data_IF_085904515353
#
_entry.id   IF_085904515353
#
_cell.length_a   1.000
_cell.length_b   1.000
_cell.length_c   1.000
_cell.angle_alpha   90.00
_cell.angle_beta   90.00
_cell.angle_gamma   90.00
#
_symmetry.space_group_name_H-M   'P 1'
#
loop_
_entity.id
_entity.type
_entity.pdbx_description
1 polymer ?
#
# COMPACT_ATOMS: atom_id res chain seq x y z
N UNK A 1 38.89 -9.05 9.76
CA UNK A 1 38.40 -8.12 8.95
C UNK A 1 38.62 -7.92 7.70
N UNK A 2 38.09 -8.89 6.59
CA UNK A 2 38.60 -8.46 5.32
C UNK A 2 37.12 -7.20 4.92
N UNK A 3 37.53 -5.89 4.74
CA UNK A 3 36.35 -5.07 4.02
C UNK A 3 35.83 -5.65 2.85
N UNK A 4 34.66 -5.87 3.12
CA UNK A 4 33.60 -6.23 1.69
C UNK A 4 33.31 -5.40 1.04
N UNK A 5 33.61 -5.48 -0.41
CA UNK A 5 33.08 -4.39 -1.31
C UNK A 5 31.72 -4.14 -1.28
N UNK A 6 31.33 -2.97 -1.26
CA UNK A 6 30.08 -2.02 -1.28
C UNK A 6 29.30 -2.78 -2.68
N UNK A 7 28.42 -2.97 -2.67
CA UNK A 7 28.14 -3.76 -3.72
C UNK A 7 27.39 -2.17 -4.51
N UNK A 8 27.26 -2.36 -5.64
CA UNK A 8 26.87 -0.96 -6.49
C UNK A 8 25.37 -1.04 -6.35
N UNK A 9 24.92 0.13 -6.23
CA UNK A 9 23.63 -0.24 -6.40
C UNK A 9 22.64 0.23 -7.34
N UNK A 10 21.71 -0.83 -7.24
CA UNK A 10 21.63 -0.84 -8.95
C UNK A 10 20.91 0.22 -9.78
N UNK A 11 21.29 0.37 -10.98
CA UNK A 11 21.39 1.87 -11.55
C UNK A 11 20.38 2.35 -11.92
N UNK A 12 19.50 3.34 -11.58
CA UNK A 12 18.61 4.33 -12.04
C UNK A 12 17.89 4.49 -13.42
N UNK A 13 18.10 3.48 -13.98
CA UNK A 13 17.14 3.54 -15.37
C UNK A 13 15.78 2.82 -15.36
N UNK A 14 15.25 2.28 -14.96
CA UNK A 14 14.25 1.02 -14.73
C UNK A 14 14.03 1.10 -12.96
N UNK A 15 12.37 1.63 -13.27
CA UNK A 15 11.38 1.37 -11.52
C UNK A 15 11.81 -0.27 -11.16
N UNK A 16 12.41 -1.23 -11.84
CA UNK A 16 12.71 -2.19 -11.18
C UNK A 16 13.83 -3.10 -11.91
N UNK A 17 14.60 -3.74 -10.92
CA UNK A 17 15.90 -4.05 -11.64
C UNK A 17 15.91 -5.47 -12.35
N UNK A 18 17.05 -5.12 -13.36
CA UNK A 18 17.00 -6.66 -14.35
C UNK A 18 17.07 -7.74 -13.57
N UNK A 19 16.01 -8.99 -14.22
CA UNK A 19 15.57 -10.08 -13.57
C UNK A 19 17.51 -10.95 -13.21
N UNK A 20 18.08 -10.86 -14.48
CA UNK A 20 19.37 -11.32 -14.18
C UNK A 20 20.24 -11.23 -12.95
N UNK A 21 20.60 -9.61 -12.94
CA UNK A 21 20.55 -9.07 -12.15
C UNK A 21 20.59 -8.92 -10.75
N UNK A 22 19.12 -9.23 -10.39
CA UNK A 22 18.35 -9.34 -9.40
C UNK A 22 18.92 -10.91 -8.57
N UNK A 23 18.73 -11.95 -9.76
CA UNK A 23 18.53 -13.14 -9.26
C UNK A 23 20.44 -13.36 -8.73
N UNK A 24 21.51 -12.63 -9.52
CA UNK A 24 22.71 -13.09 -9.09
C UNK A 24 22.65 -12.60 -7.24
N UNK A 25 22.16 -11.75 -6.74
CA UNK A 25 22.24 -11.26 -5.93
C UNK A 25 21.23 -12.02 -4.66
N UNK A 26 20.35 -13.16 -5.13
CA UNK A 26 19.14 -13.97 -4.28
C UNK A 26 19.38 -15.41 -4.80
N UNK A 27 20.51 -16.27 -5.10
CA UNK A 27 20.40 -17.22 -5.89
C UNK A 27 20.50 -18.43 -4.47
N UNK A 28 20.63 -17.93 -3.72
CA UNK A 28 20.52 -19.08 -2.41
C UNK A 28 19.90 -18.14 -1.07
N UNK A 29 19.12 -19.46 -0.66
CA UNK A 29 18.80 -18.78 1.04
C UNK A 29 19.88 -17.62 2.21
N UNK A 30 21.26 -17.90 1.61
CA UNK A 30 22.07 -17.55 2.31
C UNK A 30 22.37 -16.34 1.70
N UNK A 31 22.66 -15.61 0.56
CA UNK A 31 22.73 -14.22 -0.27
C UNK A 31 21.49 -13.90 -0.23
N UNK A 32 20.84 -14.27 -0.54
CA UNK A 32 19.01 -13.77 -0.17
C UNK A 32 18.81 -13.34 1.16
N UNK A 33 19.87 -13.74 2.14
CA UNK A 33 19.42 -12.77 4.08
C UNK A 33 20.63 -11.86 3.56
N UNK A 34 21.71 -11.89 3.11
CA UNK A 34 22.75 -11.17 2.98
C UNK A 34 22.23 -9.99 2.37
N UNK A 35 21.61 -10.46 1.03
CA UNK A 35 20.87 -8.97 0.40
C UNK A 35 19.59 -8.07 1.37
N UNK A 36 19.16 -9.04 2.24
CA UNK A 36 18.15 -8.40 2.95
C UNK A 36 18.78 -7.28 4.12
N UNK A 37 19.88 -7.63 4.56
CA UNK A 37 20.42 -6.60 5.84
C UNK A 37 21.58 -6.02 5.09
N UNK A 38 21.83 -5.74 3.58
CA UNK A 38 22.20 -4.82 2.77
C UNK A 38 21.41 -3.53 2.30
N UNK A 39 20.08 -4.30 2.56
CA UNK A 39 18.51 -3.43 2.04
C UNK A 39 17.96 -2.90 3.67
N UNK A 40 18.50 -2.68 4.37
CA UNK A 40 18.04 -2.94 5.80
C UNK A 40 17.07 -3.18 6.08
N UNK A 41 16.08 -4.11 5.43
CA UNK A 41 14.57 -5.31 5.51
C UNK A 41 15.21 -5.92 7.72
N UNK A 42 16.16 -6.23 7.33
CA UNK A 42 16.80 -7.38 8.37
C UNK A 42 17.67 -6.65 9.56
N UNK A 43 16.88 -6.21 10.64
CA UNK A 43 17.61 -5.46 11.80
C UNK A 43 19.08 -6.11 11.83
N UNK A 44 20.25 -5.31 12.27
CA UNK A 44 21.30 -5.32 12.70
C UNK A 44 21.83 -4.41 14.24
N UNK A 45 22.94 -4.78 14.76
CA UNK A 45 22.99 -4.19 16.20
C UNK A 45 23.28 -2.47 15.80
N UNK A 46 23.46 -2.06 14.25
CA UNK A 46 23.41 -0.43 14.12
C UNK A 46 22.31 -0.23 13.76
N UNK A 47 21.10 -0.83 13.53
CA UNK A 47 20.26 -0.21 13.06
C UNK A 47 19.04 0.50 14.25
N UNK A 48 19.57 0.67 15.43
CA UNK A 48 19.33 0.97 16.82
C UNK A 48 17.80 0.30 17.07
N UNK A 49 17.47 -0.99 16.51
CA UNK A 49 16.99 -1.85 16.91
C UNK A 49 17.20 -2.87 17.71
N UNK A 50 16.51 -3.23 19.06
CA UNK A 50 17.01 -4.07 19.92
C UNK A 50 16.30 -5.15 20.29
N UNK A 51 17.15 -6.49 20.26
CA UNK A 51 16.30 -7.85 19.98
C UNK A 51 16.59 -8.11 22.11
N UNK A 52 15.93 -8.27 22.49
CA UNK A 52 16.27 -8.90 23.74
C UNK A 52 15.72 -10.05 23.99
N UNK A 53 16.68 -10.95 24.61
CA UNK A 53 16.21 -11.82 24.80
C UNK A 53 15.12 -12.17 26.51
N UNK A 54 14.58 -13.46 26.82
CA UNK A 54 13.49 -13.44 27.23
C UNK A 54 13.47 -12.79 28.91
N UNK A 55 14.86 -12.82 29.21
CA UNK A 55 15.32 -11.35 30.48
C UNK A 55 15.40 -10.22 30.53
N UNK A 56 15.25 -9.92 29.24
CA UNK A 56 15.28 -8.44 28.80
C UNK A 56 16.80 -7.84 28.59
N UNK A 57 17.65 -8.99 28.84
CA UNK A 57 19.07 -8.88 28.17
C UNK A 57 19.27 -8.48 26.38
N UNK A 58 19.89 -7.60 25.77
CA UNK A 58 20.08 -7.05 24.60
C UNK A 58 21.31 -8.30 23.89
N UNK A 59 20.48 -8.98 22.56
CA UNK A 59 21.42 -10.15 22.07
C UNK A 59 22.21 -9.92 21.08
N UNK A 60 23.15 -10.35 20.86
CA UNK A 60 23.91 -10.03 19.67
C UNK A 60 23.84 -11.27 18.52
N UNK A 61 24.02 -10.78 17.16
CA UNK A 61 24.29 -11.25 16.03
C UNK A 61 25.40 -11.83 15.92
N UNK A 62 24.89 -13.40 15.42
CA UNK A 62 26.16 -14.10 15.22
C UNK A 62 26.11 -15.64 14.68
N UNK A 63 27.07 -16.32 13.59
CA UNK A 63 26.85 -17.54 13.57
C UNK A 63 26.21 -18.78 13.83
N UNK A 64 25.50 -19.44 12.82
CA UNK A 64 24.69 -20.48 13.67
C UNK A 64 24.34 -21.78 13.26
N UNK A 65 25.96 -21.95 12.07
CA UNK A 65 26.07 -23.13 11.50
C UNK A 65 24.70 -23.24 9.75
N UNK A 66 24.21 -24.34 10.05
CA UNK A 66 23.63 -24.32 8.83
C UNK A 66 22.04 -23.43 8.50
N UNK A 67 21.80 -22.82 9.88
CA UNK A 67 21.09 -21.79 10.20
C UNK A 67 21.33 -20.21 9.68
N UNK A 68 22.65 -20.19 9.34
CA UNK A 68 23.22 -18.94 8.89
C UNK A 68 23.55 -17.86 10.42
N UNK A 69 22.68 -16.86 10.06
CA UNK A 69 22.87 -15.55 11.34
C UNK A 69 21.85 -15.65 12.53
N UNK A 70 21.95 -15.88 13.94
CA UNK A 70 20.74 -15.49 14.43
C UNK A 70 21.45 -14.22 15.57
N UNK A 71 20.17 -14.24 16.73
CA UNK A 71 20.38 -13.56 17.52
C UNK A 71 20.29 -14.65 18.75
N UNK A 72 22.07 -13.89 19.67
CA UNK A 72 22.05 -15.01 20.74
C UNK A 72 22.45 -13.99 21.92
N UNK A 73 21.97 -14.32 23.21
CA UNK A 73 22.28 -13.98 24.15
C UNK A 73 23.96 -13.91 24.67
N UNK A 74 24.39 -12.73 24.89
CA UNK A 74 25.77 -13.06 25.26
C UNK A 74 25.73 -13.59 26.82
N UNK A 75 25.41 -13.61 27.74
CA UNK A 75 25.58 -14.24 28.84
C UNK A 75 25.57 -15.44 28.80
N UNK A 76 26.54 -16.40 29.30
CA UNK A 76 26.56 -17.61 29.68
C UNK A 76 25.68 -18.39 29.98
N UNK A 77 25.04 -18.02 30.68
CA UNK A 77 24.02 -18.82 31.66
C UNK A 77 22.62 -17.90 31.66
N UNK A 78 22.42 -17.11 30.78
CA UNK A 78 21.41 -16.44 30.47
C UNK A 78 20.30 -17.14 29.46
N UNK A 79 18.90 -17.26 29.60
CA UNK A 79 17.74 -17.89 28.70
C UNK A 79 18.43 -18.86 28.04
N UNK A 80 18.95 -19.96 28.60
CA UNK A 80 19.85 -20.99 27.98
C UNK A 80 20.21 -20.88 26.18
N UNK A 81 20.50 -19.25 26.20
CA UNK A 81 21.10 -18.72 25.02
C UNK A 81 20.53 -18.89 23.83
N UNK A 82 19.05 -19.32 23.93
CA UNK A 82 18.23 -19.50 22.80
C UNK A 82 18.14 -18.25 21.69
N UNK A 83 18.56 -19.14 20.77
CA UNK A 83 18.56 -18.12 19.70
C UNK A 83 17.30 -17.67 19.22
N UNK A 84 17.43 -16.20 18.83
CA UNK A 84 15.97 -15.56 18.16
C UNK A 84 16.21 -15.47 16.86
N UNK A 85 15.15 -15.86 15.55
CA UNK A 85 15.48 -15.47 14.24
C UNK A 85 15.73 -14.06 13.60
N UNK A 86 16.45 -14.01 12.55
CA UNK A 86 16.93 -12.65 12.06
C UNK A 86 15.64 -12.34 11.33
N UNK A 87 14.47 -12.85 11.28
CA UNK A 87 13.32 -12.75 10.49
C UNK A 87 12.46 -11.94 11.39
N UNK A 88 12.58 -11.44 12.54
CA UNK A 88 11.73 -11.39 13.93
C UNK A 88 11.42 -9.84 13.48
N UNK A 89 10.02 -9.91 13.55
CA UNK A 89 9.62 -8.31 13.67
C UNK A 89 9.83 -8.13 12.27
N UNK A 90 9.73 -8.55 10.80
CA UNK A 90 9.80 -8.05 9.73
C UNK A 90 8.56 -9.11 8.84
N UNK A 91 8.54 -8.87 7.39
CA UNK A 91 7.60 -9.49 6.84
C UNK A 91 8.04 -10.92 6.59
N UNK A 92 8.91 -11.52 6.89
CA UNK A 92 9.23 -11.94 6.77
C UNK A 92 9.57 -13.13 7.87
N UNK A 93 8.81 -13.01 8.79
CA UNK A 93 8.64 -13.74 10.36
C UNK A 93 7.32 -14.81 9.99
N UNK A 94 8.07 -16.13 10.59
CA UNK A 94 6.84 -17.39 10.49
C UNK A 94 6.83 -17.76 8.52
N UNK A 95 7.40 -16.92 7.93
CA UNK A 95 7.46 -18.05 6.36
C UNK A 95 8.19 -19.09 6.59
N UNK A 96 7.78 -20.18 6.14
CA UNK A 96 8.19 -21.37 6.01
C UNK A 96 9.18 -21.42 4.60
N UNK A 97 8.79 -20.75 3.63
CA UNK A 97 9.64 -20.51 2.05
C UNK A 97 10.92 -20.01 2.38
N UNK A 98 12.11 -20.81 1.56
CA UNK A 98 13.13 -19.96 1.64
C UNK A 98 12.95 -18.41 0.84
N UNK A 99 13.97 -17.69 1.54
CA UNK A 99 14.08 -16.37 1.15
C UNK A 99 14.47 -16.27 -0.09
N UNK A 100 15.13 -16.60 -1.21
CA UNK A 100 15.45 -16.66 -2.21
C UNK A 100 13.81 -16.53 -2.98
N UNK A 101 13.35 -17.78 -2.71
CA UNK A 101 11.94 -18.11 -3.47
C UNK A 101 10.95 -16.68 -2.90
N UNK A 102 10.79 -16.43 -1.41
CA UNK A 102 10.13 -14.93 -1.15
C UNK A 102 10.52 -14.07 -1.62
N UNK A 103 11.64 -13.59 -2.09
CA UNK A 103 12.13 -12.55 -3.16
C UNK A 103 11.81 -12.62 -4.63
N UNK A 104 11.89 -13.94 -4.53
CA UNK A 104 11.94 -14.17 -6.00
C UNK A 104 9.94 -13.86 -6.49
N UNK A 105 8.91 -14.01 -5.58
CA UNK A 105 7.57 -13.82 -5.55
C UNK A 105 7.21 -12.65 -5.62
N UNK A 106 8.47 -11.95 -4.67
CA UNK A 106 8.14 -10.08 -4.49
C UNK A 106 8.52 -9.60 -5.38
N UNK A 107 9.57 -9.85 -6.35
CA UNK A 107 10.21 -9.23 -7.74
C UNK A 107 8.69 -9.46 -8.70
N UNK A 108 8.56 -10.65 -8.67
CA UNK A 108 7.32 -11.39 -9.90
C UNK A 108 6.38 -10.38 -9.68
N UNK A 109 5.97 -10.59 -8.18
CA UNK A 109 4.65 -9.94 -8.11
C UNK A 109 4.85 -8.26 -8.72
N UNK A 110 6.09 -7.51 -7.84
CA UNK A 110 6.27 -6.29 -8.66
C UNK A 110 5.99 -6.01 -10.19
N UNK A 111 6.36 -7.06 -10.59
CA UNK A 111 6.71 -6.91 -12.34
C UNK A 111 4.90 -8.03 -12.88
N UNK A 112 4.06 -7.61 -12.16
CA UNK A 112 2.59 -7.84 -12.23
C UNK A 112 2.61 -9.56 -13.15
N UNK A 113 3.12 -10.06 -12.46
CA UNK A 113 2.99 -11.68 -12.65
C UNK A 113 1.75 -12.46 -12.00
N UNK A 114 0.97 -13.03 -12.94
CA UNK A 114 -0.38 -14.03 -12.33
C UNK A 114 -0.13 -14.92 -11.67
N UNK A 115 -0.79 -15.05 -10.53
CA UNK A 115 -0.75 -16.23 -9.47
C UNK A 115 -0.20 -17.87 -10.01
N UNK A 116 -0.62 -18.14 -11.24
CA UNK A 116 -0.25 -19.59 -11.61
C UNK A 116 0.88 -19.44 -12.58
N UNK A 117 1.88 -18.22 -12.56
CA UNK A 117 2.80 -18.18 -13.27
C UNK A 117 3.52 -18.02 -11.84
N UNK A 118 3.36 -17.42 -10.74
CA UNK A 118 3.84 -17.46 -9.36
C UNK A 118 4.14 -19.39 -9.21
N UNK A 119 3.50 -19.33 -9.22
CA UNK A 119 3.20 -21.14 -9.14
C UNK A 119 4.47 -22.18 -9.45
N UNK A 120 4.11 -21.67 -11.09
CA UNK A 120 5.27 -22.59 -12.06
C UNK A 120 6.41 -21.98 -12.05
N UNK A 121 7.08 -20.91 -11.59
CA UNK A 121 8.35 -19.99 -11.94
C UNK A 121 8.85 -20.37 -10.89
N UNK A 122 8.09 -20.21 -9.31
CA UNK A 122 8.70 -20.61 -8.20
C UNK A 122 8.93 -21.99 -7.20
N UNK A 123 7.84 -22.33 -7.95
CA UNK A 123 7.78 -24.24 -7.25
C UNK A 123 7.23 -23.78 -5.95
N UNK A 124 6.50 -22.71 -5.47
CA UNK A 124 5.78 -22.69 -4.39
C UNK A 124 4.59 -22.91 -4.37
N UNK A 125 3.99 -23.92 -3.56
CA UNK A 125 2.36 -24.10 -3.47
C UNK A 125 1.42 -22.83 -3.64
N UNK A 126 0.20 -23.06 -3.75
CA UNK A 126 -0.58 -22.24 -4.02
C UNK A 126 -0.91 -21.07 -2.66
N UNK A 127 -0.95 -21.94 -1.34
CA UNK A 127 -1.30 -21.22 -0.60
C UNK A 127 0.05 -20.59 0.40
N UNK A 128 0.95 -21.12 0.48
CA UNK A 128 2.38 -20.19 0.43
C UNK A 128 2.08 -18.75 -0.16
N UNK A 129 1.87 -19.02 -1.79
CA UNK A 129 2.29 -17.64 -2.65
C UNK A 129 0.58 -16.69 -2.22
N UNK A 130 -0.47 -17.01 -1.56
CA UNK A 130 -1.40 -16.19 -1.19
C UNK A 130 -0.91 -15.59 -0.03
N UNK A 131 -0.41 -16.51 0.81
CA UNK A 131 0.54 -16.20 2.33
C UNK A 131 0.98 -14.47 2.04
N UNK A 132 2.22 -14.73 1.06
CA UNK A 132 3.18 -13.55 0.77
C UNK A 132 2.74 -12.58 0.02
N UNK A 133 2.05 -13.09 -0.93
CA UNK A 133 1.10 -11.53 -1.74
C UNK A 133 0.09 -10.97 -0.69
N UNK A 134 -0.34 -11.57 0.24
CA UNK A 134 -1.14 -11.06 1.26
C UNK A 134 -0.79 -9.96 1.61
N UNK A 135 0.43 -10.62 2.59
CA UNK A 135 1.19 -9.55 3.40
C UNK A 135 1.71 -8.85 2.38
N UNK A 136 2.10 -8.78 1.61
CA UNK A 136 2.77 -7.43 0.49
C UNK A 136 1.59 -6.54 0.35
N UNK A 137 -0.01 -6.54 0.06
CA UNK A 137 -1.05 -5.82 0.23
C UNK A 137 -0.90 -5.31 1.48
N UNK A 138 -0.66 -6.07 2.68
CA UNK A 138 -0.21 -5.00 4.07
C UNK A 138 0.52 -4.32 4.28
N UNK A 139 1.75 -4.57 3.59
CA UNK A 139 2.72 -3.98 3.32
C UNK A 139 2.90 -2.51 2.57
N UNK A 140 2.24 -2.75 1.60
CA UNK A 140 1.82 -1.87 0.43
C UNK A 140 1.10 -0.70 1.58
N UNK A 141 -0.13 -1.11 1.86
CA UNK A 141 -1.14 -0.21 2.88
C UNK A 141 -0.29 0.29 4.01
N UNK A 142 0.59 -0.45 5.13
CA UNK A 142 0.73 0.67 5.95
C UNK A 142 1.88 1.48 5.16
N UNK A 143 3.08 1.14 3.94
CA UNK A 143 3.79 2.38 4.08
C UNK A 143 3.08 3.70 3.46
N UNK A 144 1.92 3.28 3.16
CA UNK A 144 0.85 4.76 2.67
C UNK A 144 0.35 5.18 4.24
N UNK A 145 0.61 6.50 3.88
CA UNK A 145 0.27 7.76 4.74
C UNK A 145 -0.90 8.62 4.14
N UNK A 146 -1.89 9.14 5.29
CA UNK A 146 -2.76 10.14 4.68
C UNK A 146 -2.28 11.05 3.66
N UNK A 147 -1.20 12.03 4.22
CA UNK A 147 -0.49 12.10 3.22
C UNK A 147 -0.22 11.70 1.79
N UNK A 148 -0.22 10.95 1.67
CA UNK A 148 0.00 9.89 0.12
C UNK A 148 -1.36 10.41 -0.50
N UNK A 149 -2.73 10.03 0.01
CA UNK A 149 -4.06 10.17 -0.49
C UNK A 149 -4.81 11.09 -0.64
N UNK A 150 -4.48 12.16 0.36
CA UNK A 150 -4.75 13.41 0.49
C UNK A 150 -4.59 14.48 -1.27
N UNK A 151 -5.02 14.56 -1.75
CA UNK A 151 -5.30 15.57 -3.20
C UNK A 151 -5.49 16.83 -3.28
N UNK A 152 -4.99 17.59 -3.76
CA UNK A 152 -5.23 19.18 -4.32
C UNK A 152 -4.55 20.33 -3.42
N UNK A 153 -5.11 21.21 -2.81
CA UNK A 153 -4.78 22.41 -2.00
C UNK A 153 -4.16 23.35 -3.34
N UNK A 154 -3.29 23.96 -2.61
CA UNK A 154 -2.56 24.94 -3.41
C UNK A 154 -0.85 24.62 -3.68
N UNK A 155 -0.77 25.31 -5.15
CA UNK A 155 1.30 24.67 -5.47
C UNK A 155 1.68 25.35 -4.65
N UNK A 156 2.56 24.75 -3.74
CA UNK A 156 3.43 25.48 -3.06
C UNK A 156 4.57 26.83 -3.35
N UNK A 157 4.83 26.12 -4.60
CA UNK A 157 5.51 27.48 -6.05
C UNK A 157 4.81 28.35 -6.36
N UNK A 158 3.71 28.49 -7.33
CA UNK A 158 2.71 29.49 -7.67
C UNK A 158 1.33 29.55 -6.88
N UNK A 159 1.03 29.63 -5.29
CA UNK A 159 0.31 29.37 -4.96
C UNK A 159 -1.47 29.38 -5.98
N UNK A 160 -1.32 28.77 -6.80
CA UNK A 160 -2.28 28.63 -7.72
C UNK A 160 -3.13 27.48 -6.94
N UNK A 161 -4.67 27.02 -7.97
CA UNK A 161 -5.14 25.80 -6.80
C UNK A 161 -4.78 24.44 -7.85
N UNK A 162 -4.52 23.39 -7.05
CA UNK A 162 -4.10 22.25 -8.01
C UNK A 162 -5.44 21.65 -8.44
N UNK A 163 -5.44 21.18 -9.28
CA UNK A 163 -6.85 20.53 -10.19
C UNK A 163 -7.09 19.45 -9.46
N UNK A 164 -8.18 19.21 -9.19
CA UNK A 164 -8.72 17.31 -8.53
C UNK A 164 -9.58 17.35 -9.36
N UNK A 165 -9.71 16.37 -10.01
CA UNK A 165 -11.25 15.56 -10.95
C UNK A 165 -11.66 14.08 -10.31
N UNK A 166 -12.92 14.27 -9.62
CA UNK A 166 -13.31 13.93 -9.00
C UNK A 166 -14.48 12.89 -9.98
N UNK A 167 -14.59 11.43 -9.77
CA UNK A 167 -15.87 10.45 -10.48
C UNK A 167 -15.55 9.14 -10.02
N UNK A 168 -16.78 8.39 -9.98
CA UNK A 168 -17.31 7.39 -9.62
C UNK A 168 -17.34 5.90 -10.76
N UNK A 169 -16.03 5.18 -10.14
CA UNK A 169 -16.47 4.01 -11.49
C UNK A 169 -16.78 2.52 -10.45
N UNK A 170 -17.83 2.02 -11.64
CA UNK A 170 -18.37 0.38 -11.40
C UNK A 170 -17.03 -0.38 -11.85
N UNK A 171 -16.80 -1.35 -10.79
CA UNK A 171 -16.08 -2.47 -11.54
C UNK A 171 -16.67 -3.62 -11.73
N UNK A 172 -16.43 -4.87 -12.24
CA UNK A 172 -16.89 -5.64 -12.72
C UNK A 172 -18.14 -5.79 -13.40
N UNK A 173 -18.61 -4.78 -13.62
CA UNK A 173 -19.73 -4.63 -14.82
C UNK A 173 -19.70 -5.78 -15.69
N UNK A 174 -20.91 -6.07 -16.49
CA UNK A 174 -20.78 -6.86 -17.83
C UNK A 174 -20.44 -6.31 -18.87
N UNK A 175 -19.88 -6.57 -19.59
CA UNK A 175 -19.35 -6.37 -21.61
C UNK A 175 -20.79 -6.84 -21.67
N UNK A 176 -21.93 -5.96 -22.22
CA UNK A 176 -22.25 -5.94 -23.32
C UNK A 176 -23.60 -7.02 -22.81
N UNK A 177 -23.89 -7.29 -21.27
CA UNK A 177 -24.96 -8.09 -20.53
C UNK A 177 -25.03 -9.91 -20.81
N UNK A 178 -23.60 -10.02 -21.05
CA UNK A 178 -23.01 -11.69 -21.49
C UNK A 178 -21.98 -12.17 -20.33
N UNK A 179 -22.65 -13.15 -20.25
CA UNK A 179 -21.19 -14.04 -18.85
C UNK A 179 -22.37 -13.68 -17.51
N UNK A 180 -21.54 -14.57 -16.83
CA UNK A 180 -22.05 -14.40 -14.77
C UNK A 180 -22.04 -13.43 -14.80
N UNK A 181 -23.30 -12.95 -13.70
CA UNK A 181 -23.47 -11.82 -13.12
C UNK A 181 -22.50 -11.85 -11.39
N UNK A 182 -22.18 -10.21 -11.52
CA UNK A 182 -21.11 -9.61 -10.29
C UNK A 182 -22.07 -8.62 -10.27
N UNK A 183 -22.11 -8.11 -9.01
CA UNK A 183 -23.32 -6.80 -8.93
C UNK A 183 -22.30 -5.87 -9.00
N UNK A 184 -20.60 -5.77 -8.99
CA UNK A 184 -19.85 -5.52 -9.63
C UNK A 184 -19.79 -4.55 -7.65
N UNK A 185 -18.43 -3.52 -7.80
CA UNK A 185 -18.00 -2.72 -7.13
C UNK A 185 -17.54 -1.15 -6.98
N UNK A 186 -18.87 -0.70 -6.57
CA UNK A 186 -18.51 1.07 -6.90
C UNK A 186 -17.29 1.67 -6.39
N UNK A 187 -16.66 1.90 -7.15
CA UNK A 187 -15.02 3.25 -6.24
C UNK A 187 -15.59 4.32 -6.46
N UNK A 188 -15.27 5.27 -5.74
CA UNK A 188 -15.23 6.75 -5.97
C UNK A 188 -13.74 7.22 -5.78
N UNK A 189 -13.47 8.31 -6.83
CA UNK A 189 -11.74 8.54 -6.87
C UNK A 189 -11.82 9.93 -7.08
N UNK A 190 -10.29 10.58 -6.93
CA UNK A 190 -10.14 11.79 -6.94
C UNK A 190 -8.25 11.62 -7.72
N UNK A 191 -8.42 12.42 -8.41
CA UNK A 191 -6.72 12.60 -9.01
C UNK A 191 -6.60 13.92 -9.40
N UNK A 192 -5.61 14.13 -9.34
CA UNK A 192 -4.60 15.66 -9.42
C UNK A 192 -4.30 15.88 -10.86
N UNK A 193 -4.34 17.01 -12.03
CA UNK A 193 -4.20 16.98 -13.02
C UNK A 193 -2.41 17.98 -12.59
N UNK A 194 -1.71 17.28 -11.48
CA UNK A 194 -0.29 17.58 -11.89
C UNK A 194 0.54 16.59 -12.51
N UNK A 195 1.84 16.70 -12.54
CA UNK A 195 2.57 15.50 -13.12
C UNK A 195 2.64 14.33 -12.18
N UNK A 196 2.52 14.36 -10.70
CA UNK A 196 2.62 13.45 -10.20
C UNK A 196 1.28 12.45 -10.05
N UNK A 197 -0.05 12.65 -10.93
CA UNK A 197 -0.76 12.26 -10.66
C UNK A 197 -1.36 11.91 -8.89
N UNK A 198 -1.42 12.30 -8.38
CA UNK A 198 -1.38 11.70 -6.82
C UNK A 198 -2.89 11.62 -6.83
N UNK A 199 -3.78 10.54 -5.97
CA UNK A 199 -5.17 10.22 -6.19
C UNK A 199 -5.28 9.58 -4.66
N UNK A 200 -6.74 9.59 -4.25
CA UNK A 200 -7.71 8.54 -3.44
C UNK A 200 -8.45 7.94 -4.31
N UNK A 201 -8.55 6.66 -3.74
CA UNK A 201 -9.71 5.71 -4.57
C UNK A 201 -10.51 4.87 -3.20
N UNK A 202 -11.57 5.10 -3.05
CA UNK A 202 -12.57 4.17 -1.93
C UNK A 202 -13.50 3.73 -2.42
N UNK A 203 -13.29 2.41 -2.02
CA UNK A 203 -14.82 1.39 -2.39
C UNK A 203 -16.04 1.68 -1.41
N UNK A 204 -17.29 2.06 -1.96
CA UNK A 204 -18.10 2.77 -1.68
C UNK A 204 -19.68 1.77 -1.26
N UNK A 205 -20.21 1.76 0.15
CA UNK A 205 -21.69 0.77 -0.26
C UNK A 205 -22.92 1.24 -1.28
N UNK A 206 -23.04 2.79 -1.09
CA UNK A 206 -24.05 3.81 -2.12
C UNK A 206 -22.86 4.87 -2.24
N UNK A 207 -23.65 5.69 -3.19
CA UNK A 207 -23.14 6.79 -3.57
C UNK A 207 -24.04 7.92 -3.51
N UNK A 208 -24.62 8.17 -1.98
CA UNK A 208 -24.91 9.35 -2.04
C UNK A 208 -24.32 10.22 -2.03
N UNK A 209 -25.16 11.76 -2.07
CA UNK A 209 -24.28 13.09 -1.84
C UNK A 209 -23.94 12.99 -0.53
N UNK A 210 -24.19 12.64 0.50
CA UNK A 210 -23.52 12.64 2.02
C UNK A 210 -22.16 12.13 2.01
N UNK A 211 -22.34 10.42 1.40
CA UNK A 211 -20.99 9.87 1.39
C UNK A 211 -19.98 10.27 0.23
N UNK A 212 -20.39 10.72 -0.84
CA UNK A 212 -19.67 11.64 -1.95
C UNK A 212 -18.56 12.38 -1.60
N UNK A 213 -19.85 13.94 -0.49
CA UNK A 213 -18.83 14.95 -0.04
C UNK A 213 -18.30 14.41 1.31
N UNK A 214 -18.20 13.79 2.03
CA UNK A 214 -17.66 13.70 3.09
C UNK A 214 -16.07 12.63 3.07
N UNK A 215 -16.01 11.77 1.65
CA UNK A 215 -15.35 11.16 1.17
C UNK A 215 -14.54 12.78 0.24
N UNK A 216 -14.84 13.50 -0.24
CA UNK A 216 -14.59 14.88 -0.53
C UNK A 216 -13.85 15.99 0.37
N UNK A 217 -14.22 15.95 1.23
CA UNK A 217 -13.99 16.59 3.09
C UNK A 217 -12.57 15.83 3.37
N UNK A 218 -12.66 14.54 3.37
CA UNK A 218 -11.11 14.24 3.96
C UNK A 218 -10.53 13.57 3.16
N UNK A 219 -10.67 13.45 1.94
CA UNK A 219 -9.40 13.54 0.81
C UNK A 219 -8.81 14.80 0.08
N UNK A 220 -9.69 15.48 -0.41
CA UNK A 220 -9.66 16.83 -0.87
C UNK A 220 -9.01 17.70 0.39
N UNK A 221 -7.90 18.54 -0.10
CA UNK A 221 -7.18 19.51 0.65
C UNK A 221 -8.30 20.81 0.30
N UNK A 222 -8.25 21.76 1.84
CA UNK A 222 -8.65 23.05 1.41
C UNK A 222 -8.01 23.91 0.40
N UNK A 223 -8.85 24.97 0.01
CA UNK A 223 -8.55 25.57 -1.09
C UNK A 223 -8.11 24.64 -2.60
N UNK A 224 -8.45 23.50 -3.18
CA UNK A 224 -8.41 23.04 -3.84
C UNK A 224 -9.46 23.63 -5.61
N UNK A 225 -9.38 23.15 -6.58
CA UNK A 225 -10.11 23.50 -7.68
C UNK A 225 -10.98 21.93 -8.34
N UNK A 226 -12.04 21.82 -8.47
CA UNK A 226 -12.63 20.32 -8.01
C UNK A 226 -13.45 20.36 -9.15
N UNK A 227 -13.05 19.23 -10.24
CA UNK A 227 -13.59 19.34 -11.60
C UNK A 227 -14.81 17.83 -11.08
N UNK A 228 -16.03 17.81 -11.84
CA UNK A 228 -16.51 16.90 -11.21
C UNK A 228 -17.25 16.14 -13.09
N UNK A 229 -18.12 15.19 -12.84
CA UNK A 229 -19.31 15.15 -13.69
C UNK A 229 -20.45 15.66 -13.18
N UNK A 230 -21.95 15.79 -14.24
CA UNK A 230 -22.52 16.54 -13.98
C UNK A 230 -23.68 15.43 -12.63
N UNK A 231 -23.01 14.91 -12.12
CA UNK A 231 -24.14 14.23 -11.14
C UNK A 231 -24.39 14.73 -9.44
N UNK A 232 -25.95 15.17 -9.45
CA UNK A 232 -26.10 15.99 -8.12
C UNK A 232 -25.41 15.56 -7.31
N UNK A 233 -24.99 14.67 -6.54
CA UNK A 233 -24.34 14.28 -5.17
C UNK A 233 -23.30 15.03 -5.00
N UNK A 234 -22.38 15.59 -6.26
CA UNK A 234 -21.55 16.89 -5.80
C UNK A 234 -21.72 18.17 -5.96
N UNK A 235 -23.36 18.50 -6.17
CA UNK A 235 -23.97 19.49 -6.05
C UNK A 235 -23.65 20.37 -4.80
N UNK A 236 -22.87 21.93 -4.69
CA UNK A 236 -22.71 22.16 -3.39
C UNK A 236 -21.68 22.24 -3.00
N UNK A 237 -20.48 21.51 -3.80
CA UNK A 237 -19.30 21.17 -3.18
C UNK A 237 -18.40 22.60 -2.72
N UNK A 238 -18.63 23.79 -3.69
CA UNK A 238 -18.06 25.32 -2.99
C UNK A 238 -18.53 25.61 -1.62
N UNK A 239 -19.77 24.85 -1.11
CA UNK A 239 -20.38 26.01 -0.28
C UNK A 239 -20.08 25.00 1.09
N UNK A 240 -19.65 24.08 0.98
CA UNK A 240 -18.83 23.03 2.12
C UNK A 240 -18.19 24.00 2.84
N UNK A 241 -18.11 24.13 4.23
CA UNK A 241 -17.44 25.18 5.58
C UNK A 241 -15.76 25.09 5.66
N UNK A 242 -15.20 26.37 5.42
CA UNK A 242 -13.90 26.15 5.96
C UNK A 242 -13.12 25.49 4.98
N UNK A 243 -13.41 25.25 3.75
CA UNK A 243 -12.43 24.11 2.78
C UNK A 243 -12.54 25.28 1.40
N UNK A 244 -13.45 26.44 1.37
CA UNK A 244 -13.34 27.29 0.23
C UNK A 244 -12.81 26.69 -0.91
N UNK A 245 -13.39 25.46 -1.53
CA UNK A 245 -13.24 24.54 -2.57
C UNK A 245 -13.79 25.77 -4.40
N UNK A 246 -13.53 25.78 -5.19
CA UNK A 246 -14.17 26.22 -6.35
C UNK A 246 -14.34 24.64 -7.34
N UNK A 247 -15.60 24.55 -7.61
CA UNK A 247 -16.04 23.85 -8.09
C UNK A 247 -16.99 23.70 -9.11
N UNK A 248 -16.42 23.34 -10.27
CA UNK A 248 -16.71 23.28 -11.44
C UNK A 248 -17.43 21.97 -12.41
N UNK A 249 -18.85 21.99 -12.41
CA UNK A 249 -19.86 20.30 -12.87
C UNK A 249 -19.31 20.09 -14.56
N UNK A 250 -19.08 19.30 -15.20
CA UNK A 250 -19.01 18.76 -16.78
C UNK A 250 -20.36 18.16 -16.85
N UNK A 251 -20.99 18.50 -18.14
CA UNK A 251 -21.96 18.19 -18.79
C UNK A 251 -21.80 17.27 -19.66
N UNK A 252 -21.46 15.87 -19.46
CA UNK A 252 -20.96 15.10 -20.48
C UNK A 252 -21.86 14.78 -21.83
N UNK A 253 -23.43 15.27 -21.71
CA UNK A 253 -24.59 15.38 -22.19
C UNK A 253 -24.88 16.10 -23.26
N UNK A 254 -23.84 17.24 -22.87
CA UNK A 254 -24.10 18.25 -24.01
C UNK A 254 -22.63 18.80 -24.95
N UNK A 255 -21.70 18.23 -24.02
CA UNK A 255 -20.09 18.73 -24.20
C UNK A 255 -18.69 17.75 -23.88
N UNK A 256 -17.72 17.11 -24.35
CA UNK A 256 -17.11 16.85 -23.98
C UNK A 256 -15.97 17.30 -23.12
N UNK A 257 -15.51 18.38 -23.29
CA UNK A 257 -15.28 19.82 -22.60
C UNK A 257 -15.95 21.19 -22.52
N UNK A 258 -16.06 21.68 -21.35
CA UNK A 258 -17.19 22.68 -21.05
C UNK A 258 -16.67 23.60 -21.78
N UNK A 259 -16.76 24.75 -23.16
CA UNK A 259 -16.56 25.08 -24.07
C UNK A 259 -16.17 26.97 -23.11
N UNK A 260 -16.67 26.87 -21.98
CA UNK A 260 -16.55 28.26 -21.39
C UNK A 260 -15.27 28.13 -20.56
N UNK A 261 -15.05 27.18 -19.65
CA UNK A 261 -14.12 26.61 -18.38
C UNK A 261 -12.43 26.03 -19.35
N UNK A 262 -13.14 25.17 -19.98
CA UNK A 262 -11.92 23.79 -20.69
C UNK A 262 -12.05 22.69 -19.72
N UNK A 263 -13.29 23.06 -19.04
CA UNK A 263 -13.25 21.36 -18.08
C UNK A 263 -13.19 20.49 -18.67
N UNK A 264 -13.10 19.23 -18.17
CA UNK A 264 -12.90 17.83 -18.61
C UNK A 264 -12.41 16.82 -17.13
N UNK A 265 -13.10 15.80 -17.23
CA UNK A 265 -12.26 14.82 -16.18
C UNK A 265 -11.77 13.95 -17.04
N UNK A 266 -10.93 13.89 -18.22
CA UNK A 266 -10.39 12.75 -18.95
C UNK A 266 -9.25 11.98 -18.16
N UNK A 267 -8.46 12.68 -17.04
CA UNK A 267 -7.44 12.07 -15.94
C UNK A 267 -7.93 10.96 -15.24
N UNK A 268 -9.19 11.79 -14.87
CA UNK A 268 -9.83 10.57 -14.18
C UNK A 268 -10.11 9.07 -14.53
N UNK A 269 -10.98 9.55 -16.07
CA UNK A 269 -11.18 8.53 -17.03
C UNK A 269 -10.06 7.73 -17.29
N UNK A 270 -9.14 8.44 -17.46
CA UNK A 270 -7.76 7.88 -17.81
C UNK A 270 -7.30 6.53 -17.14
N UNK A 271 -7.29 7.34 -15.44
CA UNK A 271 -6.64 6.45 -14.16
C UNK A 271 -7.82 5.16 -13.85
N UNK A 272 -8.89 5.31 -14.43
CA UNK A 272 -9.94 4.45 -14.17
C UNK A 272 -9.45 3.10 -15.46
N UNK A 273 -9.36 3.76 -16.72
CA UNK A 273 -9.35 2.39 -17.41
C UNK A 273 -7.72 1.83 -17.55
N UNK A 274 -6.60 3.06 -16.73
CA UNK A 274 -5.39 2.14 -16.36
C UNK A 274 -5.41 0.95 -15.29
N UNK A 275 -6.28 1.31 -13.86
CA UNK A 275 -6.81 -0.04 -13.12
C UNK A 275 -7.43 -0.97 -13.88
N UNK A 276 -8.81 -0.70 -14.63
CA UNK A 276 -9.41 -2.33 -15.11
C UNK A 276 -8.43 -2.57 -16.00
N UNK A 277 -7.69 -2.33 -16.53
CA UNK A 277 -6.48 -3.13 -17.63
C UNK A 277 -5.35 -3.97 -16.02
N UNK A 278 -5.32 -3.73 -15.56
CA UNK A 278 -4.68 -4.51 -14.59
C UNK A 278 -5.44 -4.85 -13.49
N UNK A 279 -6.80 -4.93 -12.97
CA UNK A 279 -8.07 -5.85 -12.37
C UNK A 279 -8.70 -6.72 -13.51
N UNK A 280 -8.54 -7.93 -12.75
CA UNK A 280 -9.56 -8.80 -13.50
C UNK A 280 -10.78 -8.99 -12.74
N UNK A 281 -11.66 -9.55 -13.75
CA UNK A 281 -12.82 -9.74 -12.74
C UNK A 281 -13.01 -10.91 -11.72
N UNK A 282 -12.27 -11.66 -11.31
CA UNK A 282 -12.33 -12.17 -10.25
C UNK A 282 -11.51 -11.44 -8.96
N UNK A 283 -11.20 -10.24 -9.39
CA UNK A 283 -10.78 -9.28 -8.27
C UNK A 283 -11.52 -8.06 -7.85
N UNK A 284 -12.76 -8.12 -8.67
CA UNK A 284 -13.62 -7.19 -9.02
C UNK A 284 -14.54 -7.14 -7.93
N UNK A 285 -14.34 -7.47 -6.73
CA UNK A 285 -14.94 -7.88 -5.04
C UNK A 285 -14.87 -7.00 -4.38
N UNK A 286 -15.88 -6.77 -3.25
CA UNK A 286 -15.96 -6.10 -1.97
C UNK A 286 -14.77 -6.17 -1.54
N UNK A 287 -14.83 -7.96 -1.27
CA UNK A 287 -13.50 -8.37 -0.38
C UNK A 287 -11.94 -8.12 -1.07
N UNK A 288 -11.83 -7.94 -2.62
CA UNK A 288 -10.56 -7.42 -3.01
C UNK A 288 -10.08 -6.35 -3.80
N UNK A 289 -11.29 -5.69 -3.68
CA UNK A 289 -11.21 -4.56 -4.75
C UNK A 289 -10.09 -3.62 -3.67
N UNK A 290 -10.53 -2.93 -2.48
CA UNK A 290 -9.60 -1.95 -2.02
C UNK A 290 -7.74 -2.43 -1.77
N UNK A 291 -7.84 -3.64 -2.03
CA UNK A 291 -6.49 -4.27 -1.51
C UNK A 291 -5.71 -3.87 -3.36
N UNK A 292 -7.03 -3.85 -4.18
CA UNK A 292 -6.50 -3.53 -5.42
C UNK A 292 -6.05 -2.13 -6.29
N UNK A 293 -6.82 -1.06 -5.05
CA UNK A 293 -7.15 -0.01 -5.30
C UNK A 293 -5.61 0.83 -3.96
N UNK A 294 -5.06 0.01 -2.81
CA UNK A 294 -3.57 -0.26 -2.15
C UNK A 294 -2.86 -0.02 -3.30
N UNK A 295 -2.81 -1.36 -4.08
CA UNK A 295 -1.65 -1.84 -5.10
C UNK A 295 -1.22 -0.85 -6.05
N UNK A 296 -2.55 0.07 -6.47
CA UNK A 296 -2.62 1.42 -7.59
C UNK A 296 -1.89 1.88 -6.84
N UNK A 297 -1.87 2.84 -6.02
CA UNK A 297 -1.93 3.98 -5.06
C UNK A 297 -0.47 3.91 -4.98
N UNK A 298 -0.21 2.72 -3.78
CA UNK A 298 1.11 2.40 -3.33
C UNK A 298 2.44 2.36 -4.98
N UNK A 299 1.79 1.74 -6.06
CA UNK A 299 2.58 2.01 -7.14
C UNK A 299 2.98 3.38 -7.85
N UNK A 300 1.79 3.84 -7.36
CA UNK A 300 2.01 5.12 -8.09
C UNK A 300 3.02 6.03 -6.93
N UNK A 301 2.86 5.59 -5.69
CA UNK A 301 3.64 7.08 -4.77
C UNK A 301 5.44 6.45 -5.34
N UNK A 302 5.25 5.07 -5.70
CA UNK A 302 6.62 4.73 -6.02
C UNK A 302 7.23 4.57 -7.48
N UNK A 303 6.22 5.65 -8.19
CA UNK A 303 6.89 5.42 -9.72
C UNK A 303 7.78 5.92 -10.58
N UNK A 304 8.99 6.20 -9.84
CA UNK A 304 10.37 6.38 -10.03
C UNK A 304 11.29 5.45 -9.51
N UNK A 305 10.82 4.28 -8.53
CA UNK A 305 11.44 3.38 -7.90
C UNK A 305 10.22 2.13 -7.83
N UNK A 306 9.72 1.51 -8.23
CA UNK A 306 8.92 0.30 -7.90
C UNK A 306 9.47 -0.76 -6.46
N UNK A 307 11.22 -1.17 -7.06
CA UNK A 307 11.68 -1.64 -6.37
C UNK A 307 12.49 -1.30 -4.79
N UNK A 308 13.14 -0.56 -5.30
CA UNK A 308 13.07 0.52 -3.88
C UNK A 308 12.57 0.97 -2.78
N UNK A 309 10.74 0.88 -3.46
CA UNK A 309 9.55 1.63 -3.10
C UNK A 309 9.33 0.50 -1.81
N UNK A 310 9.32 -0.72 -2.45
CA UNK A 310 8.92 -1.95 -2.02
C UNK A 310 10.03 -2.33 -0.97
N UNK A 311 10.98 -2.67 -0.98
CA UNK A 311 12.08 -2.72 0.10
C UNK A 311 12.44 -1.65 0.72
N UNK A 312 12.39 -0.83 0.67
CA UNK A 312 11.90 0.53 1.52
C UNK A 312 10.50 -0.13 2.83
N UNK A 313 9.66 -0.31 1.97
CA UNK A 313 8.25 -0.31 2.71
C UNK A 313 8.70 -1.92 3.93
N UNK A 314 9.06 -2.44 2.90
CA UNK A 314 9.75 -3.94 3.72
C UNK A 314 10.84 -3.87 4.66
N UNK A 315 11.57 -2.79 4.89
CA UNK A 315 12.16 -2.36 6.22
C UNK A 315 11.76 -1.94 6.98
N UNK A 316 10.38 -0.78 7.13
CA UNK A 316 10.35 0.36 7.78
C UNK A 316 8.78 -0.60 8.55
N UNK A 317 8.19 -1.62 8.11
CA UNK A 317 6.83 -1.92 8.67
C UNK A 317 6.91 -3.45 9.04
N UNK A 318 6.88 -3.02 10.58
CA UNK A 318 6.71 -4.24 11.60
C UNK A 318 5.60 -5.26 11.54
N UNK A 319 5.83 -6.12 10.85
CA UNK A 319 5.14 -7.02 10.67
C UNK A 319 5.19 -8.32 11.79
N UNK A 320 4.62 -7.73 13.13
CA UNK A 320 4.69 -9.08 14.09
C UNK A 320 3.19 -9.12 14.09
N UNK A 321 2.82 -10.35 14.60
CA UNK A 321 1.67 -10.81 15.14
C UNK A 321 1.66 -9.95 16.22
N UNK A 322 1.06 -9.35 16.59
CA UNK A 322 0.36 -8.81 18.26
C UNK A 322 -0.33 -10.57 18.30
N UNK A 323 0.31 -11.15 19.91
CA UNK A 323 -0.32 -11.63 20.47
C UNK A 323 -1.82 -12.79 19.90
N UNK A 324 -1.30 -13.50 19.43
CA UNK A 324 -2.41 -14.46 18.59
C UNK A 324 -3.64 -14.42 18.48
N UNK A 325 -4.39 -13.72 18.05
CA UNK A 325 -5.70 -14.39 17.74
C UNK A 325 -5.76 -13.99 15.83
N UNK A 326 -6.45 -14.96 15.32
CA UNK A 326 -6.49 -15.22 13.92
C UNK A 326 -7.89 -14.66 12.92
N UNK A 327 -7.84 -13.83 14.07
CA UNK A 327 -9.70 -13.17 13.98
C UNK A 327 -10.09 -11.81 12.88
N UNK A 328 -9.21 -10.84 13.07
CA UNK A 328 -9.26 -10.00 11.76
C UNK A 328 -8.24 -9.91 10.49
N UNK A 329 -8.89 -9.58 9.62
CA UNK A 329 -7.16 -9.11 8.80
C UNK A 329 -8.05 -7.24 8.84
N UNK A 330 -6.37 -6.94 8.81
CA UNK A 330 -6.09 -5.70 8.64
C UNK A 330 -7.38 -4.58 8.15
N UNK A 331 -8.20 -4.04 8.73
CA UNK A 331 -8.92 -3.26 7.93
C UNK A 331 -8.31 -2.14 7.01
N UNK A 332 -8.35 -1.96 5.62
CA UNK A 332 -7.66 -1.41 4.60
C UNK A 332 -8.38 0.04 5.38
N UNK A 333 -7.64 0.82 5.18
CA UNK A 333 -7.51 2.46 5.15
C UNK A 333 -8.56 3.29 3.97
N UNK A 334 -8.58 2.34 2.35
CA UNK A 334 -9.34 2.19 1.91
C UNK A 334 -10.78 1.64 1.80
N UNK A 335 -11.33 1.16 2.88
CA UNK A 335 -11.95 0.18 3.04
C UNK A 335 -13.34 0.57 4.63
N UNK A 336 -12.78 2.04 5.26
CA UNK A 336 -14.03 2.56 5.86
C UNK A 336 -15.18 2.63 5.18
N UNK A 337 -16.19 1.89 5.69
CA UNK A 337 -17.87 2.49 5.25
C UNK A 337 -17.80 3.31 5.96
N UNK A 338 -18.19 4.90 5.25
CA UNK A 338 -18.92 6.01 6.23
C UNK A 338 -20.05 5.24 6.46
N UNK A 339 -20.50 4.86 7.51
CA UNK A 339 -21.53 4.17 7.94
C UNK A 339 -22.55 5.98 8.31
N UNK A 340 -24.02 5.48 8.04
CA UNK A 340 -24.68 7.01 7.87
C UNK A 340 -25.09 7.51 9.31
N UNK A 341 -24.26 6.99 10.17
CA UNK A 341 -24.71 7.44 11.81
C UNK A 341 -23.58 8.57 11.87
N UNK A 342 -23.41 10.06 11.63
CA UNK A 342 -23.18 10.99 12.00
C UNK A 342 -22.83 11.25 13.36
N UNK A 343 -21.83 10.58 14.07
CA UNK A 343 -21.99 10.54 15.39
C UNK A 343 -20.22 9.75 15.37
N UNK A 344 -19.42 10.49 15.15
CA UNK A 344 -17.37 10.22 15.64
C UNK A 344 -16.39 10.60 14.94
N UNK A 345 -16.57 12.27 14.93
CA UNK A 345 -14.85 12.68 15.03
C UNK A 345 -14.50 12.11 16.09
N UNK A 346 -14.92 11.82 17.57
CA UNK A 346 -14.13 11.03 18.08
C UNK A 346 -13.73 9.40 18.14
N UNK A 347 -14.27 9.07 17.25
CA UNK A 347 -14.42 7.30 16.93
C UNK A 347 -13.66 7.23 15.88
N UNK A 348 -12.66 8.27 14.66
CA UNK A 348 -11.63 7.62 14.20
C UNK A 348 -10.90 8.10 15.20
N UNK A 349 -10.35 9.19 15.41
CA UNK A 349 -9.49 9.64 16.50
C UNK A 349 -9.12 8.68 17.80
N UNK A 350 -10.39 7.96 18.46
CA UNK A 350 -10.07 7.29 19.47
C UNK A 350 -9.64 5.73 18.54
N UNK A 351 -9.97 5.48 17.60
CA UNK A 351 -9.58 4.36 16.34
C UNK A 351 -7.76 4.01 16.47
N UNK A 352 -7.49 5.40 15.67
CA UNK A 352 -6.17 5.95 15.17
C UNK A 352 -5.29 5.81 17.01
N UNK A 353 -6.05 6.27 18.07
CA UNK A 353 -5.28 6.59 19.37
C UNK A 353 -5.40 5.17 20.04
N UNK A 354 -6.41 4.24 19.95
CA UNK A 354 -6.53 2.90 20.31
C UNK A 354 -5.40 2.32 20.13
N UNK A 355 -4.72 2.28 18.17
CA UNK A 355 -4.27 1.64 18.21
C UNK A 355 -2.57 2.04 18.62
N UNK A 356 -2.73 3.47 19.13
CA UNK A 356 -0.92 4.22 19.33
C UNK A 356 -0.93 3.95 21.10
N UNK A 357 -2.40 3.92 22.00
CA UNK A 357 -2.16 4.00 23.29
C UNK A 357 -2.26 2.92 24.07
N UNK A 358 -2.73 1.32 22.99
CA UNK A 358 -2.56 0.04 24.12
C UNK A 358 -1.26 -0.20 23.95
N UNK A 359 -0.10 0.78 24.41
CA UNK A 359 1.21 0.50 24.82
C UNK A 359 1.64 1.51 26.03
N UNK A 360 0.29 2.02 26.47
CA UNK A 360 0.93 1.81 28.35
C UNK A 360 -0.17 1.70 29.30
N UNK A 361 -0.11 1.21 30.63
CA UNK A 361 -0.77 0.79 31.15
C UNK A 361 -1.83 -0.95 30.98
N UNK A 362 -1.30 -1.63 31.85
CA UNK A 362 -0.93 -1.70 33.01
C UNK A 362 -0.03 -2.88 33.38
N UNK A 363 0.28 -2.33 34.59
CA UNK A 363 1.19 -3.61 35.55
C UNK A 363 0.87 -4.94 36.07
#
# INVERSE_FOLDING_TARGET
MSRIPSIPLLSHTHSMPNLWTFWEHVQSTDAASRYLFDQAVFYTEESGYVVECRNGTPMRLGPSGARGLVWRCPLRNCCNRSPKTTRLDSFFYRLKAPLERVLMVIYLFMARTHMTQLDMMTGLNARTLRTIVQGLYYVMEQDLTMDDVKVGGKDPETDERIIVEIDESKFGKRKDNRGHPLDGVWVVGGVERTPQRKAFMMVVQDRSAHTSQEIVKRFVLKDSHINTDCWSGYNRLDEIPDMNYVHFPVNHSENFVDQVHGTHTNTIEGTWNGIKQNVTARHCTKKMMPWKLVEFISRRKHDDDWWGGIMKALSCVQVTPANGSEDHPPQSLLTEVIDQDGQDEDGFESLINTILEDHHEDE
#
